data_IF_435309859756
#
_entry.id   IF_435309859756
#
_cell.length_a   1.000
_cell.length_b   1.000
_cell.length_c   1.000
_cell.angle_alpha   90.00
_cell.angle_beta   90.00
_cell.angle_gamma   90.00
#
_symmetry.space_group_name_H-M   'P 1'
#
loop_
_entity.id
_entity.type
_entity.pdbx_description
1 polymer ?
#
# COMPACT_ATOMS: atom_id res chain seq x y z
N UNK A 1 57.55 -6.58 30.48
CA UNK A 1 58.07 -4.95 31.46
C UNK A 1 57.96 -4.54 29.45
N UNK A 2 57.14 -3.48 29.68
CA UNK A 2 56.27 -2.78 29.83
C UNK A 2 55.38 -2.00 29.11
N UNK A 3 54.25 -1.56 29.39
CA UNK A 3 53.07 -0.62 28.90
C UNK A 3 53.42 0.49 28.79
N UNK A 4 52.44 1.49 27.45
CA UNK A 4 51.87 2.42 27.89
C UNK A 4 51.21 2.80 27.14
N UNK A 5 49.91 3.49 26.97
CA UNK A 5 48.66 4.09 26.15
C UNK A 5 49.44 5.57 25.53
N UNK A 6 48.59 6.11 24.46
CA UNK A 6 47.81 7.48 24.66
C UNK A 6 48.40 8.08 23.21
N UNK A 7 47.90 8.82 22.39
CA UNK A 7 47.27 10.16 22.94
C UNK A 7 45.60 10.74 22.16
N UNK A 8 45.36 12.18 23.18
CA UNK A 8 44.77 13.22 22.77
C UNK A 8 44.22 13.99 22.01
N UNK A 9 42.96 14.69 22.53
CA UNK A 9 41.95 15.54 21.81
C UNK A 9 42.55 16.95 21.54
N UNK A 10 41.81 17.68 20.85
CA UNK A 10 41.11 19.48 20.94
C UNK A 10 42.50 20.34 20.24
N UNK A 11 42.09 21.58 19.89
CA UNK A 11 41.11 22.37 19.43
C UNK A 11 41.91 23.17 18.76
N UNK A 12 40.50 24.32 18.54
CA UNK A 12 40.48 26.03 18.08
C UNK A 12 41.38 26.41 16.85
N UNK A 13 41.54 27.57 15.84
CA UNK A 13 40.64 28.41 15.34
C UNK A 13 40.67 28.69 13.88
N UNK A 14 39.58 28.91 12.97
CA UNK A 14 39.11 30.35 12.77
C UNK A 14 39.60 31.36 12.34
N UNK A 15 39.29 32.56 11.34
CA UNK A 15 39.39 33.70 10.58
C UNK A 15 40.68 33.86 9.52
N UNK A 16 40.82 34.66 8.54
CA UNK A 16 40.11 35.21 7.72
C UNK A 16 40.48 36.30 6.42
N UNK A 17 39.69 36.28 5.54
CA UNK A 17 39.68 37.71 4.79
C UNK A 17 40.72 37.43 3.64
N UNK A 18 41.11 38.18 2.14
CA UNK A 18 41.83 39.02 1.70
C UNK A 18 42.20 38.50 0.20
N UNK A 19 42.31 39.29 -0.98
CA UNK A 19 42.06 38.88 -2.32
C UNK A 19 42.64 39.67 -3.74
N UNK A 20 41.80 39.74 -4.28
CA UNK A 20 42.28 40.41 -6.11
C UNK A 20 44.00 40.07 -6.01
N UNK A 21 43.82 39.38 -7.91
CA UNK A 21 44.58 40.28 -9.33
C UNK A 21 43.83 40.48 -10.42
N UNK A 22 44.25 41.27 -10.98
CA UNK A 22 43.33 41.49 -12.35
C UNK A 22 44.39 40.95 -13.56
N UNK A 23 43.25 40.68 -14.68
CA UNK A 23 43.54 41.14 -16.32
C UNK A 23 42.17 41.46 -17.04
N UNK A 24 42.36 42.73 -17.22
CA UNK A 24 41.89 44.05 -18.86
C UNK A 24 41.24 44.07 -19.23
N UNK A 25 40.82 44.93 -19.39
CA UNK A 25 39.27 45.70 -20.19
C UNK A 25 39.60 46.23 -21.69
N UNK A 26 38.50 46.11 -22.40
CA UNK A 26 38.42 47.37 -23.34
C UNK A 26 36.77 46.79 -24.49
N UNK A 27 35.38 47.24 -24.19
CA UNK A 27 34.98 47.94 -25.09
C UNK A 27 34.78 47.47 -26.80
N UNK A 28 33.35 47.32 -27.29
CA UNK A 28 32.28 48.82 -27.42
C UNK A 28 30.83 48.34 -27.78
N UNK A 29 30.36 49.70 -27.22
CA UNK A 29 28.92 50.02 -27.23
C UNK A 29 27.89 49.21 -28.33
N UNK A 30 26.73 49.74 -28.63
CA UNK A 30 25.46 49.33 -28.77
C UNK A 30 24.20 49.36 -29.51
N UNK A 31 23.09 49.45 -29.52
CA UNK A 31 21.87 48.17 -29.81
C UNK A 31 21.23 48.94 -30.96
N UNK A 32 20.17 47.75 -31.48
CA UNK A 32 18.99 48.17 -32.22
C UNK A 32 17.85 47.32 -32.27
N UNK A 33 16.50 47.85 -31.73
CA UNK A 33 15.20 46.88 -32.09
C UNK A 33 14.86 47.44 -33.33
N UNK A 34 14.26 46.12 -33.43
CA UNK A 34 12.96 45.99 -34.33
C UNK A 34 11.83 44.92 -34.41
N UNK A 35 10.75 45.16 -33.87
CA UNK A 35 9.36 44.38 -34.38
C UNK A 35 8.41 45.43 -35.80
N UNK A 36 7.61 45.22 -35.82
CA UNK A 36 7.26 43.65 -36.40
C UNK A 36 6.89 43.64 -37.88
N UNK A 37 5.89 42.41 -38.40
CA UNK A 37 4.93 42.29 -39.33
C UNK A 37 3.90 40.88 -39.75
N UNK A 38 2.82 41.92 -40.34
CA UNK A 38 1.58 40.89 -39.81
C UNK A 38 0.94 40.03 -40.78
N UNK A 39 -0.16 39.43 -40.00
CA UNK A 39 -1.01 38.64 -40.96
C UNK A 39 -0.55 36.92 -41.57
N UNK A 40 -0.99 35.88 -41.48
CA UNK A 40 -2.22 35.70 -41.88
C UNK A 40 -3.04 34.55 -40.99
N UNK A 41 -4.33 34.38 -40.86
CA UNK A 41 -5.46 33.62 -40.63
C UNK A 41 -5.80 33.07 -41.65
N UNK A 42 -5.81 31.47 -41.41
CA UNK A 42 -6.44 30.13 -41.95
C UNK A 42 -6.88 29.41 -41.20
N UNK A 43 -8.55 29.47 -41.13
CA UNK A 43 -9.29 28.89 -40.43
C UNK A 43 -9.31 27.45 -41.50
N UNK A 44 -8.98 25.91 -40.69
CA UNK A 44 -9.37 25.08 -41.19
C UNK A 44 -10.04 23.93 -40.03
N UNK A 45 -10.86 23.14 -40.89
CA UNK A 45 -12.11 22.75 -40.06
C UNK A 45 -12.07 21.88 -38.67
N UNK A 46 -13.14 21.45 -37.86
CA UNK A 46 -13.47 21.03 -36.80
C UNK A 46 -13.45 19.44 -36.67
N UNK A 47 -13.28 19.01 -35.64
CA UNK A 47 -12.75 17.84 -35.39
C UNK A 47 -11.89 16.69 -35.86
N UNK A 48 -11.36 16.09 -35.52
CA UNK A 48 -10.83 14.61 -35.23
C UNK A 48 -10.31 14.56 -34.23
N UNK A 49 -11.06 14.10 -33.39
CA UNK A 49 -9.81 13.35 -31.76
C UNK A 49 -9.37 11.94 -32.21
N UNK A 50 -7.83 12.32 -33.04
CA UNK A 50 -6.91 11.12 -32.95
C UNK A 50 -5.18 11.82 -33.59
N UNK A 51 -4.62 11.25 -32.61
CA UNK A 51 -3.14 11.44 -33.33
C UNK A 51 -2.36 12.51 -31.95
N UNK A 52 -1.49 12.02 -31.30
CA UNK A 52 -0.84 13.24 -30.49
C UNK A 52 -0.41 13.65 -29.08
N UNK A 53 -0.83 12.44 -28.46
CA UNK A 53 -0.33 12.70 -27.17
C UNK A 53 1.09 11.60 -27.25
N UNK A 54 2.27 12.26 -27.08
CA UNK A 54 3.84 11.25 -26.65
C UNK A 54 3.73 10.97 -24.88
N UNK A 55 2.27 10.89 -24.56
CA UNK A 55 2.50 10.71 -23.32
C UNK A 55 1.60 10.21 -22.46
N UNK A 56 1.71 8.75 -21.77
CA UNK A 56 0.61 8.45 -21.24
C UNK A 56 0.26 8.92 -19.70
N UNK A 57 -0.91 9.19 -19.86
CA UNK A 57 -1.65 9.84 -18.44
C UNK A 57 -1.96 8.85 -17.30
N UNK A 58 -1.81 7.81 -17.62
CA UNK A 58 -2.56 6.46 -16.36
C UNK A 58 -1.24 6.03 -15.98
N UNK A 59 0.19 6.44 -16.84
CA UNK A 59 1.48 5.43 -16.08
C UNK A 59 2.61 6.18 -16.31
N UNK A 60 3.30 6.95 -15.54
CA UNK A 60 4.66 7.64 -15.67
C UNK A 60 6.04 6.61 -15.98
N UNK A 61 5.31 5.58 -15.59
CA UNK A 61 6.76 4.52 -16.46
C UNK A 61 6.76 4.26 -17.70
N UNK A 62 5.56 4.69 -18.54
CA UNK A 62 5.34 4.24 -19.60
C UNK A 62 6.26 4.79 -20.87
N UNK A 63 6.98 4.33 -21.75
CA UNK A 63 7.51 4.74 -23.05
C UNK A 63 6.72 4.98 -23.55
N UNK A 64 6.55 5.59 -24.77
CA UNK A 64 5.54 6.10 -25.55
C UNK A 64 6.56 6.55 -27.09
N UNK A 65 6.36 5.62 -28.28
CA UNK A 65 6.68 6.11 -29.41
C UNK A 65 6.33 5.67 -30.71
N UNK A 66 7.10 6.27 -31.96
CA UNK A 66 6.41 5.66 -33.24
C UNK A 66 5.57 6.27 -33.81
N UNK A 67 4.86 5.83 -35.18
CA UNK A 67 4.35 6.49 -35.77
C UNK A 67 2.83 5.36 -36.34
N UNK A 68 1.99 4.85 -36.05
CA UNK A 68 1.11 5.72 -34.44
C UNK A 68 2.13 5.95 -33.63
N UNK A 69 1.24 6.95 -32.40
CA UNK A 69 2.11 6.72 -31.22
C UNK A 69 2.00 4.90 -30.31
N UNK A 70 2.39 4.15 -30.14
CA UNK A 70 2.52 3.34 -29.11
C UNK A 70 3.10 3.12 -27.95
N UNK A 71 2.08 3.08 -26.81
CA UNK A 71 2.95 3.28 -25.30
C UNK A 71 3.28 1.61 -24.54
N UNK A 72 4.21 1.43 -24.51
CA UNK A 72 4.74 0.37 -23.43
C UNK A 72 5.14 0.63 -21.86
N UNK A 73 5.13 -0.29 -21.22
CA UNK A 73 5.90 -0.25 -20.44
C UNK A 73 6.85 -1.26 -20.06
N UNK A 74 8.29 -1.70 -19.03
CA UNK A 74 9.05 -2.78 -19.07
C UNK A 74 8.02 -3.93 -17.80
N UNK A 75 7.93 -5.15 -17.96
CA UNK A 75 7.05 -5.97 -17.16
C UNK A 75 8.06 -7.05 -16.78
N UNK A 76 9.12 -7.05 -17.53
CA UNK A 76 10.16 -8.22 -17.01
C UNK A 76 11.50 -7.77 -18.44
N UNK A 77 12.98 -8.61 -18.02
CA UNK A 77 13.55 -8.17 -19.30
C UNK A 77 13.24 -8.87 -20.45
N UNK A 78 13.90 -7.67 -21.30
CA UNK A 78 13.27 -7.51 -22.76
C UNK A 78 11.69 -7.98 -23.06
N UNK A 79 11.26 -7.69 -22.37
CA UNK A 79 9.30 -7.78 -22.10
C UNK A 79 8.42 -6.53 -22.29
N UNK A 80 8.14 -6.40 -22.98
CA UNK A 80 7.25 -4.84 -23.05
C UNK A 80 6.32 -5.36 -23.09
N UNK A 81 5.18 -4.71 -22.27
CA UNK A 81 3.51 -5.08 -21.79
C UNK A 81 3.08 -3.66 -22.83
N UNK A 82 2.15 -3.36 -23.71
CA UNK A 82 1.28 -2.42 -24.59
C UNK A 82 0.44 -2.26 -23.58
N UNK A 83 0.27 -1.10 -23.58
CA UNK A 83 -0.63 0.17 -22.94
C UNK A 83 -1.91 0.81 -23.79
N UNK A 84 -2.86 0.41 -22.89
CA UNK A 84 -4.15 1.19 -23.39
C UNK A 84 -3.81 2.55 -22.85
N UNK A 85 -3.73 3.88 -22.70
CA UNK A 85 -3.27 5.12 -21.96
C UNK A 85 -4.54 5.55 -21.88
N UNK A 86 -5.52 5.28 -22.58
CA UNK A 86 -7.17 5.95 -22.16
C UNK A 86 -7.98 4.99 -21.25
N UNK A 87 -7.40 4.21 -20.52
CA UNK A 87 -7.49 3.38 -19.61
C UNK A 87 -6.71 3.00 -18.18
N UNK A 88 -7.10 3.25 -17.62
CA UNK A 88 -5.90 2.51 -15.96
C UNK A 88 -5.37 0.98 -16.34
N UNK A 89 -4.43 0.81 -15.64
CA UNK A 89 -3.44 -0.44 -16.25
C UNK A 89 -3.77 -1.35 -15.28
N UNK A 90 -4.38 -2.60 -15.40
CA UNK A 90 -3.94 -3.75 -14.88
C UNK A 90 -3.55 -3.78 -13.68
N UNK A 91 -4.41 -4.27 -12.14
CA UNK A 91 -3.30 -4.54 -11.40
C UNK A 91 -2.36 -5.03 -11.19
N UNK A 92 -2.49 -6.36 -12.55
CA UNK A 92 -1.27 -7.58 -12.26
C UNK A 92 -0.34 -6.98 -13.29
N UNK A 93 -0.68 -6.30 -14.22
CA UNK A 93 0.39 -5.56 -14.79
C UNK A 93 1.47 -4.46 -14.74
N UNK A 94 0.46 -3.63 -13.59
CA UNK A 94 1.35 -3.14 -12.81
C UNK A 94 2.57 -3.69 -11.21
N UNK A 95 2.01 -4.93 -11.29
CA UNK A 95 2.50 -5.42 -9.50
C UNK A 95 3.81 -6.31 -10.61
N UNK A 96 3.60 -6.65 -11.55
CA UNK A 96 4.92 -6.89 -12.80
C UNK A 96 5.91 -5.97 -12.95
N UNK A 97 5.50 -4.89 -13.61
CA UNK A 97 6.46 -3.97 -13.66
C UNK A 97 7.04 -3.45 -12.17
N UNK A 98 6.40 -2.93 -11.24
CA UNK A 98 6.64 -2.90 -10.04
C UNK A 98 8.06 -3.81 -9.77
N UNK A 99 7.70 -5.03 -9.75
CA UNK A 99 8.83 -6.34 -9.54
C UNK A 99 10.33 -6.11 -10.44
N UNK A 100 9.84 -5.94 -11.71
CA UNK A 100 10.89 -5.70 -12.43
C UNK A 100 11.31 -4.63 -12.28
N UNK A 101 11.21 -3.69 -11.47
CA UNK A 101 11.39 -2.21 -11.87
C UNK A 101 12.59 -2.30 -10.33
N UNK A 102 12.01 -3.34 -9.08
CA UNK A 102 12.35 -3.63 -7.90
C UNK A 102 13.64 -4.76 -8.34
N UNK A 103 13.83 -5.09 -8.98
CA UNK A 103 14.72 -6.02 -9.54
C UNK A 103 16.40 -5.41 -10.18
N UNK A 104 15.71 -4.43 -10.78
CA UNK A 104 16.62 -3.56 -11.55
C UNK A 104 17.32 -2.64 -10.91
N UNK A 105 16.89 -2.47 -8.92
CA UNK A 105 17.02 -1.25 -8.11
C UNK A 105 16.73 -0.07 -8.80
N UNK A 106 15.48 0.34 -9.75
CA UNK A 106 14.99 0.86 -9.78
C UNK A 106 14.17 1.87 -9.75
N UNK A 107 14.24 3.32 -8.79
CA UNK A 107 13.11 3.55 -7.74
C UNK A 107 11.76 2.91 -8.18
N UNK A 108 10.70 2.21 -7.59
CA UNK A 108 9.75 2.26 -6.71
C UNK A 108 9.50 3.40 -5.78
N UNK A 109 10.14 3.85 -5.23
CA UNK A 109 9.97 4.87 -3.98
C UNK A 109 11.30 5.83 -4.38
N UNK A 110 10.86 6.98 -4.76
CA UNK A 110 11.66 8.71 -4.38
C UNK A 110 12.55 8.31 -3.52
N UNK A 111 12.07 7.90 -1.50
CA UNK A 111 13.14 7.67 -0.84
C UNK A 111 12.98 6.39 -0.13
N UNK A 112 13.71 5.95 0.35
CA UNK A 112 13.47 4.63 1.27
C UNK A 112 13.69 3.20 0.46
N UNK A 113 13.92 2.18 -0.49
CA UNK A 113 14.22 1.49 -0.45
C UNK A 113 14.64 0.75 0.69
N UNK A 114 14.50 -0.68 0.74
CA UNK A 114 14.81 -1.55 2.21
C UNK A 114 16.44 -1.40 2.45
N UNK A 115 16.18 -0.98 3.83
CA UNK A 115 17.75 -0.77 4.41
C UNK A 115 18.43 -2.03 3.94
N UNK A 116 18.57 -3.11 4.04
CA UNK A 116 18.80 -4.51 3.95
C UNK A 116 18.42 -5.55 3.70
N UNK A 117 19.10 -6.41 3.02
CA UNK A 117 18.13 -7.64 2.46
C UNK A 117 17.22 -8.76 3.86
N UNK A 118 17.66 -8.63 4.32
CA UNK A 118 17.28 -9.34 5.79
C UNK A 118 15.66 -8.16 6.51
N UNK A 119 15.82 -7.16 5.84
CA UNK A 119 14.29 -6.23 6.00
C UNK A 119 13.27 -6.90 5.86
N UNK A 120 12.51 -7.54 6.94
CA UNK A 120 11.12 -8.48 7.14
C UNK A 120 9.88 -7.21 6.64
N UNK A 121 9.47 -7.31 5.24
CA UNK A 121 8.40 -6.57 5.09
C UNK A 121 7.24 -7.39 4.99
N UNK A 122 6.00 -6.88 5.84
CA UNK A 122 4.68 -7.33 5.44
C UNK A 122 4.77 -9.28 4.57
N UNK A 123 3.90 -10.02 5.13
CA UNK A 123 4.44 -11.50 4.60
C UNK A 123 4.18 -12.13 3.39
N UNK A 124 3.03 -11.11 2.81
CA UNK A 124 2.40 -11.77 1.42
C UNK A 124 2.88 -10.69 0.52
N UNK A 125 3.27 -9.83 0.60
CA UNK A 125 3.28 -8.21 0.05
C UNK A 125 3.65 -8.22 -1.71
N UNK A 126 3.86 -7.32 -2.27
CA UNK A 126 3.81 -7.16 -3.60
C UNK A 126 4.92 -8.89 -4.14
N UNK A 127 4.22 -9.43 -4.81
CA UNK A 127 4.96 -10.04 -5.60
C UNK A 127 5.17 -10.54 -7.24
N UNK A 128 6.26 -10.63 -7.74
CA UNK A 128 6.12 -11.17 -9.30
C UNK A 128 4.67 -12.05 -9.88
N UNK A 129 3.16 -11.60 -10.31
CA UNK A 129 2.37 -12.13 -10.67
C UNK A 129 2.26 -12.57 -11.61
N UNK A 130 1.56 -14.53 -12.18
CA UNK A 130 1.08 -14.43 -13.53
C UNK A 130 -0.01 -14.21 -13.93
N UNK A 131 0.04 -13.17 -14.99
CA UNK A 131 -1.48 -12.37 -15.29
C UNK A 131 -1.44 -13.20 -16.85
N UNK A 132 -3.16 -12.92 -16.86
CA UNK A 132 -3.65 -13.15 -18.50
C UNK A 132 -3.04 -12.18 -19.35
N UNK A 133 -3.21 -12.33 -20.86
CA UNK A 133 -3.02 -11.32 -21.79
C UNK A 133 -3.54 -9.83 -21.70
N UNK A 134 -4.98 -10.36 -20.95
CA UNK A 134 -5.91 -9.03 -20.36
C UNK A 134 -5.74 -8.62 -19.24
N UNK A 135 -4.53 -8.51 -18.63
CA UNK A 135 -3.96 -8.56 -17.30
C UNK A 135 -4.97 -8.40 -16.28
N UNK A 136 -5.92 -9.68 -16.21
CA UNK A 136 -6.22 -10.84 -15.22
C UNK A 136 -5.23 -11.39 -14.30
N UNK A 137 -5.39 -11.45 -13.19
CA UNK A 137 -4.37 -12.51 -12.41
C UNK A 137 -4.40 -13.52 -12.46
N UNK A 138 -3.58 -14.66 -13.00
CA UNK A 138 -4.09 -16.32 -12.94
C UNK A 138 -4.31 -16.62 -11.68
N UNK A 139 -5.68 -17.47 -11.36
CA UNK A 139 -6.23 -17.75 -10.41
C UNK A 139 -5.21 -18.55 -9.22
N UNK A 140 -4.07 -19.16 -9.95
CA UNK A 140 -2.54 -19.56 -8.94
C UNK A 140 -2.05 -19.68 -9.69
N UNK A 141 -1.30 -18.56 -8.45
CA UNK A 141 0.24 -18.03 -8.80
C UNK A 141 1.23 -19.15 -8.01
N UNK A 142 2.35 -18.77 -8.34
CA UNK A 142 3.97 -19.71 -7.83
C UNK A 142 5.10 -18.86 -7.99
N UNK A 143 5.26 -19.08 -6.72
CA UNK A 143 6.93 -18.34 -6.78
C UNK A 143 7.83 -19.22 -7.71
N UNK A 144 9.05 -19.12 -8.21
CA UNK A 144 9.98 -19.85 -8.81
C UNK A 144 10.68 -20.78 -8.47
N UNK A 145 10.11 -21.53 -7.65
CA UNK A 145 10.62 -22.51 -6.77
C UNK A 145 9.09 -24.06 -6.78
N UNK A 146 8.87 -24.37 -6.00
CA UNK A 146 7.67 -24.95 -6.07
C UNK A 146 6.50 -24.61 -4.95
N UNK A 147 6.27 -23.88 -4.50
CA UNK A 147 5.40 -23.29 -3.49
C UNK A 147 4.24 -22.44 -4.51
N UNK A 148 2.87 -22.38 -4.40
CA UNK A 148 2.18 -21.91 -5.16
C UNK A 148 0.93 -21.83 -4.29
N UNK A 149 -0.07 -20.40 -4.60
CA UNK A 149 -1.74 -20.23 -3.99
C UNK A 149 -2.16 -20.01 -4.63
N UNK A 150 -3.65 -19.73 -4.22
CA UNK A 150 -4.89 -19.34 -5.22
C UNK A 150 -5.31 -17.78 -4.90
N UNK A 151 -5.24 -17.24 -5.64
CA UNK A 151 -5.56 -15.62 -5.79
C UNK A 151 -6.99 -15.03 -6.24
N UNK A 152 -7.42 -13.76 -5.57
CA UNK A 152 -8.89 -13.10 -6.41
C UNK A 152 -8.38 -12.14 -7.50
N UNK A 153 -9.51 -12.19 -8.22
CA UNK A 153 -9.55 -10.84 -8.75
C UNK A 153 -8.58 -10.05 -8.80
N UNK A 154 -7.94 -9.44 -7.29
CA UNK A 154 -7.32 -8.69 -6.83
C UNK A 154 -5.90 -8.83 -6.34
N UNK A 155 -5.81 -10.21 -6.80
CA UNK A 155 -4.26 -10.68 -7.21
C UNK A 155 -3.99 -10.91 -5.24
N UNK A 156 -5.01 -10.82 -4.32
CA UNK A 156 -4.54 -11.11 -3.08
C UNK A 156 -4.38 -12.76 -2.77
N UNK A 157 -3.88 -13.30 -1.86
CA UNK A 157 -3.52 -14.63 -1.77
C UNK A 157 -4.86 -15.41 -0.31
N UNK A 158 -5.89 -16.48 -0.86
CA UNK A 158 -6.98 -16.51 -0.33
C UNK A 158 -6.97 -18.29 -0.01
N UNK A 159 -5.31 -18.48 0.02
CA UNK A 159 -5.59 -19.90 0.12
C UNK A 159 -4.32 -19.96 1.31
N UNK A 160 -3.80 -21.00 1.99
CA UNK A 160 -2.61 -21.40 2.49
C UNK A 160 -2.12 -22.03 1.19
N UNK A 161 -0.58 -21.70 1.21
CA UNK A 161 0.43 -22.31 -0.04
C UNK A 161 0.35 -23.48 -0.16
N UNK A 162 0.73 -24.03 -1.22
CA UNK A 162 0.86 -25.77 -1.44
C UNK A 162 2.03 -25.86 -2.39
N UNK A 163 1.97 -27.04 -2.85
CA UNK A 163 3.16 -27.63 -4.11
C UNK A 163 2.37 -26.93 -5.11
N UNK A 164 2.88 -27.42 -6.65
CA UNK A 164 2.60 -27.10 -7.83
C UNK A 164 1.58 -28.39 -8.19
N UNK A 165 0.86 -29.32 -7.13
CA UNK A 165 -0.17 -29.68 -7.23
C UNK A 165 -1.99 -28.80 -6.59
N UNK A 166 -1.40 -28.13 -6.01
CA UNK A 166 -2.07 -27.00 -5.73
C UNK A 166 -3.33 -26.67 -7.24
N UNK A 167 -4.63 -27.16 -6.59
CA UNK A 167 -5.74 -26.42 -7.83
C UNK A 167 -6.06 -24.93 -7.56
N UNK A 168 -6.45 -24.44 -8.13
CA UNK A 168 -7.40 -23.49 -8.25
C UNK A 168 -8.26 -23.31 -9.46
N UNK A 169 -9.35 -23.55 -9.16
CA UNK A 169 -10.29 -24.24 -10.06
C UNK A 169 -11.08 -23.36 -10.80
N UNK A 170 -11.42 -21.55 -9.83
CA UNK A 170 -11.78 -20.51 -10.52
C UNK A 170 -11.08 -19.43 -10.32
N UNK A 171 -10.63 -17.92 -10.57
CA UNK A 171 -10.42 -16.73 -9.72
C UNK A 171 -11.61 -16.23 -8.87
N UNK A 172 -12.07 -16.14 -8.04
CA UNK A 172 -13.09 -15.11 -7.34
C UNK A 172 -12.51 -14.18 -7.54
N UNK A 173 -14.09 -13.47 -7.62
CA UNK A 173 -14.35 -12.11 -8.00
C UNK A 173 -13.90 -11.21 -6.70
N UNK A 174 -13.31 -9.70 -6.32
CA UNK A 174 -13.65 -9.08 -5.30
C UNK A 174 -14.77 -8.34 -5.65
N UNK A 175 -15.84 -8.51 -4.69
CA UNK A 175 -17.32 -7.48 -5.25
C UNK A 175 -16.75 -6.21 -4.29
N UNK A 176 -16.43 -6.15 -3.44
CA UNK A 176 -16.26 -5.43 -2.67
C UNK A 176 -14.72 -4.84 -1.66
N UNK A 177 -14.58 -3.48 -2.07
CA UNK A 177 -13.30 -3.30 -1.34
C UNK A 177 -13.12 -2.27 -0.12
N UNK A 178 -12.88 -2.33 0.59
CA UNK A 178 -13.02 -1.08 2.09
C UNK A 178 -11.57 -0.47 2.46
N UNK A 179 -11.50 1.00 2.16
CA UNK A 179 -10.24 1.55 2.58
C UNK A 179 -10.86 2.50 3.76
N UNK A 180 -9.52 1.91 4.54
CA UNK A 180 -9.45 3.18 5.34
C UNK A 180 -8.28 3.51 5.36
N UNK A 181 -8.55 5.23 4.99
CA UNK A 181 -7.85 6.01 5.01
C UNK A 181 -7.53 7.30 6.29
N UNK A 182 -6.33 7.54 6.51
CA UNK A 182 -5.71 8.29 7.94
C UNK A 182 -5.91 9.91 6.91
N UNK A 183 -6.32 10.53 7.44
CA UNK A 183 -5.92 12.02 6.29
C UNK A 183 -5.37 13.14 7.19
N UNK A 184 -4.37 13.70 7.10
CA UNK A 184 -3.20 14.61 7.64
C UNK A 184 -4.16 15.51 8.45
N UNK A 185 -3.71 16.38 9.37
CA UNK A 185 -4.66 17.47 10.19
C UNK A 185 -4.68 18.13 9.13
N UNK A 186 -6.13 19.10 9.97
CA UNK A 186 -7.08 20.13 9.09
C UNK A 186 -7.18 21.62 10.06
N UNK A 187 -7.31 21.82 9.26
CA UNK A 187 -7.46 23.66 10.27
C UNK A 187 -9.10 23.53 10.53
N UNK A 188 -10.14 23.30 9.68
CA UNK A 188 -11.49 23.15 9.74
C UNK A 188 -11.67 21.67 9.96
N UNK A 189 -12.80 21.25 11.17
CA UNK A 189 -13.19 20.10 11.51
C UNK A 189 -13.96 19.55 10.18
N UNK A 190 -14.17 18.49 9.94
CA UNK A 190 -14.35 17.99 8.44
C UNK A 190 -16.07 17.45 8.85
N UNK A 191 -16.65 18.28 8.23
CA UNK A 191 -18.43 18.10 8.14
C UNK A 191 -18.34 16.23 7.83
N UNK A 192 -19.11 15.79 8.41
CA UNK A 192 -19.75 14.37 8.28
C UNK A 192 -20.49 13.72 7.56
N UNK A 193 -21.45 14.69 6.91
CA UNK A 193 -23.13 14.97 6.35
C UNK A 193 -22.42 14.89 5.01
N UNK A 194 -20.94 15.48 4.86
CA UNK A 194 -20.49 15.74 3.14
C UNK A 194 -19.31 14.82 2.70
N UNK A 195 -18.65 14.15 3.89
CA UNK A 195 -17.66 13.48 3.73
C UNK A 195 -18.03 12.62 2.55
N UNK A 196 -18.93 11.93 2.25
CA UNK A 196 -19.22 10.71 1.31
C UNK A 196 -19.49 11.42 -0.45
N UNK A 197 -19.63 12.54 -0.29
CA UNK A 197 -19.79 13.03 -1.06
C UNK A 197 -18.61 13.51 -1.96
N UNK A 198 -17.70 14.32 -1.38
CA UNK A 198 -16.56 14.91 -1.28
C UNK A 198 -15.50 13.51 -1.69
N UNK A 199 -15.45 12.28 -0.78
CA UNK A 199 -14.54 11.45 -0.87
C UNK A 199 -15.06 10.76 -2.64
N UNK A 200 -16.62 10.74 -2.96
CA UNK A 200 -16.57 9.71 -4.03
C UNK A 200 -16.51 11.35 -5.35
N UNK A 201 -16.70 12.44 -4.95
CA UNK A 201 -15.98 13.40 -6.15
C UNK A 201 -14.65 12.84 -6.21
N UNK A 202 -13.59 13.08 -5.09
CA UNK A 202 -12.42 12.97 -5.49
C UNK A 202 -11.83 11.44 -6.39
N UNK A 203 -12.72 10.46 -5.90
CA UNK A 203 -12.33 8.97 -6.21
C UNK A 203 -12.78 9.02 -8.01
N UNK A 204 -13.86 9.32 -8.03
CA UNK A 204 -14.59 9.64 -10.14
C UNK A 204 -13.56 11.13 -10.34
N UNK A 205 -13.06 11.53 -9.81
CA UNK A 205 -12.21 12.69 -10.50
C UNK A 205 -10.49 12.41 -10.88
N UNK A 206 -10.21 11.57 -9.90
CA UNK A 206 -8.71 11.16 -9.70
C UNK A 206 -8.78 9.46 -10.66
N UNK A 207 -9.79 8.57 -10.44
CA UNK A 207 -9.84 7.39 -11.81
C UNK A 207 -10.35 7.24 -12.38
N UNK A 208 -10.05 8.03 -13.58
CA UNK A 208 -11.19 7.57 -14.93
C UNK A 208 -12.70 7.44 -14.45
N UNK A 209 -13.35 8.65 -13.83
CA UNK A 209 -14.78 8.88 -14.19
C UNK A 209 -15.55 7.87 -13.58
N UNK A 210 -14.79 7.49 -12.45
CA UNK A 210 -14.90 6.00 -11.83
C UNK A 210 -16.66 6.72 -10.77
N UNK A 211 -17.33 5.44 -11.27
CA UNK A 211 -18.69 5.63 -10.62
C UNK A 211 -18.81 5.99 -9.10
N UNK A 212 -19.48 6.78 -8.81
CA UNK A 212 -19.41 7.38 -7.67
C UNK A 212 -20.52 6.29 -7.07
N UNK A 213 -21.63 6.02 -7.44
CA UNK A 213 -22.75 5.06 -7.08
C UNK A 213 -22.21 3.74 -6.28
N UNK A 214 -20.99 3.76 -6.78
CA UNK A 214 -20.30 2.04 -6.04
C UNK A 214 -19.76 2.68 -4.70
N UNK A 215 -19.63 4.03 -4.59
CA UNK A 215 -18.90 4.94 -2.79
C UNK A 215 -20.21 4.34 -2.03
N UNK A 216 -20.73 3.30 -1.27
CA UNK A 216 -21.43 2.44 -0.71
C UNK A 216 -21.73 3.09 0.60
N UNK A 217 -20.61 3.41 1.53
CA UNK A 217 -20.63 3.58 3.08
C UNK A 217 -19.17 4.80 3.06
N UNK A 218 -19.32 5.79 3.86
CA UNK A 218 -18.12 6.78 4.48
C UNK A 218 -18.68 6.72 5.96
N UNK A 219 -18.01 6.50 6.89
CA UNK A 219 -17.67 6.39 8.10
C UNK A 219 -16.40 6.85 8.60
N UNK A 220 -16.63 8.34 9.76
CA UNK A 220 -15.71 9.34 10.08
C UNK A 220 -15.64 8.84 11.53
N UNK A 221 -14.35 8.61 11.93
CA UNK A 221 -13.77 8.96 13.36
C UNK A 221 -13.04 9.81 13.33
N UNK A 222 -13.26 11.07 13.92
CA UNK A 222 -12.24 12.40 13.93
C UNK A 222 -11.22 12.38 14.94
N UNK A 223 -11.14 11.25 16.03
CA UNK A 223 -10.50 11.22 16.97
C UNK A 223 -9.06 10.67 16.45
N UNK A 224 -9.34 10.07 15.70
CA UNK A 224 -8.09 9.21 14.94
C UNK A 224 -7.61 9.38 13.77
N UNK A 225 -9.05 10.64 13.25
CA UNK A 225 -8.40 11.25 11.95
C UNK A 225 -9.01 10.00 10.71
N UNK A 226 -9.74 8.80 10.95
CA UNK A 226 -9.59 7.60 10.06
C UNK A 226 -11.33 7.77 9.12
N UNK A 227 -11.04 7.96 8.36
CA UNK A 227 -12.19 7.61 7.23
C UNK A 227 -12.34 6.13 6.28
N UNK A 228 -13.51 5.46 6.65
CA UNK A 228 -13.59 4.29 6.24
C UNK A 228 -14.67 4.65 4.82
N UNK A 229 -14.42 4.13 4.05
CA UNK A 229 -14.75 4.04 2.63
C UNK A 229 -14.78 2.68 1.87
N UNK A 230 -16.48 2.26 2.17
CA UNK A 230 -17.22 0.93 1.32
C UNK A 230 -17.15 1.38 0.03
N UNK A 231 -16.61 0.74 -1.11
CA UNK A 231 -16.63 0.76 -2.38
C UNK A 231 -16.96 -0.96 -3.32
N UNK A 232 -18.29 -0.86 -3.51
CA UNK A 232 -18.61 -1.99 -3.72
C UNK A 232 -19.70 -2.43 -5.07
N UNK A 233 -19.31 -3.24 -6.15
CA UNK A 233 -20.04 -3.38 -6.98
C UNK A 233 -21.13 -4.58 -6.65
N UNK A 234 -22.07 -4.75 -7.71
CA UNK A 234 -23.08 -6.39 -7.59
C UNK A 234 -22.59 -7.47 -7.45
N UNK A 235 -22.88 -8.08 -7.08
CA UNK A 235 -22.05 -9.84 -7.09
C UNK A 235 -22.16 -10.22 -8.72
N UNK A 236 -21.55 -10.72 -9.32
CA UNK A 236 -21.48 -11.19 -10.67
C UNK A 236 -21.34 -10.28 -11.58
N UNK A 237 -21.07 -8.83 -11.31
CA UNK A 237 -20.30 -7.94 -11.95
C UNK A 237 -18.72 -8.23 -12.12
N UNK A 238 -18.78 -8.15 -13.85
CA UNK A 238 -17.32 -8.22 -14.17
C UNK A 238 -16.49 -6.83 -14.92
N UNK A 239 -17.42 -6.07 -15.15
CA UNK A 239 -17.40 -4.99 -16.33
C UNK A 239 -16.45 -3.94 -15.33
N UNK A 240 -17.07 -3.64 -14.19
CA UNK A 240 -16.58 -3.15 -13.32
C UNK A 240 -15.22 -3.12 -12.32
N UNK A 241 -13.88 -2.73 -12.69
CA UNK A 241 -12.40 -2.83 -11.81
C UNK A 241 -12.31 -2.10 -10.70
N UNK A 242 -12.91 -2.99 -9.84
CA UNK A 242 -12.59 -1.82 -8.14
C UNK A 242 -11.42 -2.13 -7.75
N UNK A 243 -10.15 -2.97 -7.93
CA UNK A 243 -9.18 -3.22 -7.48
C UNK A 243 -8.08 -2.22 -8.34
N UNK A 244 -8.13 -2.21 -9.45
CA UNK A 244 -7.22 -1.13 -10.26
C UNK A 244 -7.59 0.23 -9.30
N UNK A 245 -8.83 0.78 -9.32
CA UNK A 245 -8.74 1.78 -8.76
C UNK A 245 -8.28 2.16 -7.01
N UNK A 246 -8.48 0.34 -5.94
CA UNK A 246 -7.81 0.71 -5.07
C UNK A 246 -6.90 0.99 -5.10
N UNK A 247 -5.66 0.27 -5.96
CA UNK A 247 -4.07 0.06 -6.83
C UNK A 247 -3.49 1.24 -6.55
N UNK A 248 -4.35 2.19 -7.78
CA UNK A 248 -4.23 3.53 -7.79
C UNK A 248 -3.97 4.11 -6.33
N UNK A 249 -5.16 4.24 -5.76
CA UNK A 249 -5.20 4.85 -4.56
C UNK A 249 -3.94 4.84 -3.73
N UNK A 250 -3.73 3.35 -3.11
CA UNK A 250 -2.68 3.14 -2.24
C UNK A 250 -1.60 3.41 -2.75
N UNK A 251 -0.99 3.68 -4.20
CA UNK A 251 -0.04 4.26 -4.45
C UNK A 251 0.20 6.03 -4.35
N UNK A 252 -1.12 6.58 -4.51
CA UNK A 252 -0.85 7.95 -4.59
C UNK A 252 -0.69 8.41 -2.98
N UNK A 253 -1.59 7.54 -2.15
CA UNK A 253 -1.31 7.83 -0.66
C UNK A 253 -0.02 7.77 -0.04
N UNK A 254 -0.22 6.24 -0.33
CA UNK A 254 1.85 5.72 0.25
C UNK A 254 2.72 5.93 -0.57
N UNK A 255 2.83 5.89 -1.94
CA UNK A 255 4.06 5.24 -2.45
C UNK A 255 3.74 5.95 -3.64
N UNK A 256 4.58 7.07 -4.19
CA UNK A 256 4.36 7.89 -5.14
C UNK A 256 3.44 7.76 -5.93
N UNK A 257 2.74 8.75 -6.63
CA UNK A 257 1.19 8.34 -7.92
C UNK A 257 1.47 7.97 -9.13
N UNK A 258 1.11 6.90 -9.45
CA UNK A 258 1.18 5.73 -10.85
C UNK A 258 1.21 6.94 -12.10
N UNK A 259 -0.05 7.95 -11.85
CA UNK A 259 -0.53 8.61 -12.77
C UNK A 259 0.75 9.29 -12.84
N UNK A 260 1.01 10.27 -14.70
CA UNK A 260 2.22 11.21 -15.17
C UNK A 260 1.89 12.46 -14.29
N UNK A 261 0.74 12.58 -13.82
CA UNK A 261 0.51 13.49 -13.03
C UNK A 261 0.82 13.57 -11.49
N UNK A 262 1.32 14.13 -10.86
CA UNK A 262 2.20 13.34 -9.06
C UNK A 262 1.11 13.77 -8.17
N UNK A 263 0.72 14.80 -8.78
CA UNK A 263 -0.43 15.24 -7.35
C UNK A 263 -1.34 14.19 -6.52
N UNK A 264 -1.14 14.32 -5.19
CA UNK A 264 -1.77 13.13 -4.36
C UNK A 264 -3.22 12.62 -4.59
N UNK A 265 -3.69 11.95 -4.11
CA UNK A 265 -5.35 11.79 -3.46
C UNK A 265 -5.81 12.60 -2.47
N UNK A 266 -6.61 13.91 -2.83
CA UNK A 266 -6.97 14.58 -1.79
C UNK A 266 -8.26 14.63 -2.21
N UNK A 267 -9.63 14.89 -0.89
CA UNK A 267 -10.69 15.05 -1.43
C UNK A 267 -10.90 16.65 -0.43
N UNK A 268 -12.03 17.60 -1.85
CA UNK A 268 -12.22 19.06 -1.47
C UNK A 268 -13.24 19.38 -0.56
N UNK A 269 -13.30 19.79 0.69
CA UNK A 269 -14.38 20.07 1.36
C UNK A 269 -14.34 21.20 2.05
N UNK A 270 -15.42 22.28 2.08
CA UNK A 270 -15.59 23.66 2.99
C UNK A 270 -14.39 24.60 2.42
N UNK A 271 -14.11 24.39 0.85
CA UNK A 271 -12.71 24.90 0.46
C UNK A 271 -11.27 24.18 0.76
N UNK A 272 -11.45 23.29 1.92
CA UNK A 272 -9.96 23.34 2.07
C UNK A 272 -9.69 21.73 1.39
N UNK A 273 -8.79 21.33 1.39
CA UNK A 273 -7.92 20.06 0.74
C UNK A 273 -7.42 19.35 1.77
N UNK A 274 -8.35 18.24 1.60
CA UNK A 274 -7.88 16.82 2.83
C UNK A 274 -7.38 15.80 2.31
N UNK A 275 -6.02 15.81 2.60
CA UNK A 275 -4.68 15.00 1.75
C UNK A 275 -4.71 13.63 2.97
N UNK A 276 -4.37 12.76 2.27
CA UNK A 276 -4.44 11.69 3.33
C UNK A 276 -2.97 11.23 3.60
N UNK A 277 -2.59 10.53 4.39
CA UNK A 277 -1.16 10.22 5.29
C UNK A 277 -0.94 8.81 5.06
N UNK A 278 -1.77 7.81 5.38
CA UNK A 278 -2.16 6.39 4.81
C UNK A 278 -3.32 5.86 4.30
N UNK A 279 -3.14 4.59 4.38
CA UNK A 279 -4.60 4.01 3.89
C UNK A 279 -4.09 2.11 4.34
N UNK A 280 -4.79 1.64 4.43
CA UNK A 280 -5.28 0.26 4.93
C UNK A 280 -6.27 0.03 3.16
N UNK A 281 -6.52 -0.96 3.00
CA UNK A 281 -6.89 -1.56 1.91
C UNK A 281 -7.24 -2.64 2.31
N UNK A 282 -8.88 -3.15 2.39
CA UNK A 282 -9.34 -4.59 2.69
C UNK A 282 -10.16 -4.91 1.32
N UNK A 283 -9.99 -6.12 1.25
CA UNK A 283 -10.28 -6.63 0.02
C UNK A 283 -11.57 -7.98 0.09
N UNK A 284 -12.67 -7.79 -0.21
CA UNK A 284 -13.82 -8.71 0.30
C UNK A 284 -14.40 -9.26 -0.97
N UNK A 285 -14.18 -10.43 -1.17
CA UNK A 285 -14.67 -11.57 -2.43
C UNK A 285 -16.00 -11.90 -1.95
N UNK A 286 -16.39 -12.33 -3.06
CA UNK A 286 -17.79 -12.91 -3.36
C UNK A 286 -17.95 -14.49 -2.72
N UNK A 287 -16.56 -15.19 -2.84
CA UNK A 287 -16.93 -16.48 -1.64
C UNK A 287 -15.82 -16.23 -0.51
N UNK A 288 -15.58 -16.96 0.73
CA UNK A 288 -14.61 -16.98 1.59
C UNK A 288 -13.63 -17.51 0.77
N UNK A 289 -12.27 -17.09 1.28
CA UNK A 289 -11.30 -17.24 1.84
C UNK A 289 -11.00 -19.09 2.57
N UNK A 290 -10.10 -20.01 1.51
CA UNK A 290 -9.79 -21.18 2.30
C UNK A 290 -8.44 -21.37 3.39
N UNK A 291 -8.68 -20.68 4.13
CA UNK A 291 -7.23 -20.95 5.37
C UNK A 291 -7.16 -22.35 5.84
N UNK A 292 -6.57 -23.31 5.97
CA UNK A 292 -6.20 -23.93 7.36
C UNK A 292 -5.66 -23.22 8.36
N UNK A 293 -6.59 -23.56 9.65
CA UNK A 293 -5.58 -22.93 10.94
C UNK A 293 -4.24 -23.82 11.13
N UNK A 294 -3.74 -24.38 10.05
CA UNK A 294 -2.40 -25.12 10.66
C UNK A 294 -1.56 -24.26 11.11
N UNK A 295 -1.45 -23.29 11.75
CA UNK A 295 0.03 -21.93 12.13
C UNK A 295 -0.63 -21.86 13.75
N UNK A 296 -1.23 -22.69 14.61
CA UNK A 296 -1.17 -22.43 16.08
C UNK A 296 -0.56 -23.63 15.78
N UNK A 297 1.27 -22.68 15.69
CA UNK A 297 2.37 -23.39 15.69
C UNK A 297 2.49 -24.64 17.38
N UNK A 298 3.16 -25.69 16.73
CA UNK A 298 3.09 -26.18 18.10
C UNK A 298 3.53 -25.50 19.74
N UNK A 299 4.41 -25.00 19.43
CA UNK A 299 4.65 -24.17 20.73
C UNK A 299 3.73 -23.51 21.30
N UNK A 300 3.02 -22.84 21.00
CA UNK A 300 1.49 -22.09 21.52
C UNK A 300 0.86 -23.19 22.20
N UNK A 301 0.70 -24.77 21.50
CA UNK A 301 -0.21 -25.50 21.95
C UNK A 301 0.59 -26.33 22.96
N UNK A 302 1.92 -26.61 23.04
CA UNK A 302 2.55 -27.04 24.09
C UNK A 302 2.81 -25.92 25.18
N UNK A 303 2.83 -24.34 24.99
CA UNK A 303 2.38 -23.89 26.50
C UNK A 303 1.51 -23.54 26.78
N UNK A 304 -0.20 -24.26 26.15
CA UNK A 304 -1.12 -23.70 26.70
C UNK A 304 -1.10 -25.05 27.32
N UNK A 305 -1.15 -26.38 27.30
CA UNK A 305 -1.45 -27.59 27.80
C UNK A 305 -0.30 -27.48 29.07
N UNK A 306 1.12 -26.80 29.46
CA UNK A 306 1.92 -26.61 30.33
C UNK A 306 1.13 -25.73 31.61
N UNK A 307 0.40 -24.75 31.00
CA UNK A 307 -0.16 -23.79 32.05
C UNK A 307 -1.33 -24.31 32.39
N UNK A 308 -2.37 -25.11 31.89
CA UNK A 308 -3.36 -25.81 32.09
C UNK A 308 -3.16 -27.05 33.23
N UNK A 309 -1.97 -27.57 33.03
CA UNK A 309 -1.32 -28.86 33.50
C UNK A 309 -0.88 -27.94 35.26
N UNK A 310 -0.22 -26.76 35.06
CA UNK A 310 0.07 -26.43 35.92
C UNK A 310 -0.84 -25.37 37.22
N UNK A 311 -2.04 -24.85 36.63
CA UNK A 311 -3.14 -24.36 37.27
C UNK A 311 -3.56 -25.85 38.52
N UNK A 312 -4.12 -26.65 37.27
CA UNK A 312 -5.00 -28.15 37.91
C UNK A 312 -4.30 -28.64 39.08
N UNK A 313 -2.72 -28.54 38.90
CA UNK A 313 -2.06 -29.02 39.69
C UNK A 313 -2.18 -28.04 40.69
N UNK A 314 -2.23 -26.98 41.30
CA UNK A 314 -2.28 -25.87 41.50
C UNK A 314 -3.19 -25.73 42.43
N UNK A 315 -4.62 -26.08 41.97
CA UNK A 315 -5.63 -26.08 42.66
C UNK A 315 -6.13 -27.50 43.38
N UNK A 316 -5.20 -28.62 42.94
CA UNK A 316 -5.54 -30.02 43.82
C UNK A 316 -4.31 -30.03 45.00
N UNK A 317 -3.81 -29.28 44.84
CA UNK A 317 -2.86 -28.84 46.24
C UNK A 317 -3.79 -27.72 47.21
N UNK A 318 -4.38 -27.02 46.57
CA UNK A 318 -5.11 -25.76 47.86
C UNK A 318 -6.26 -26.67 48.03
N UNK A 319 -7.18 -27.59 46.89
CA UNK A 319 -7.86 -28.58 48.00
C UNK A 319 -7.79 -29.01 48.66
N UNK A 320 -6.61 -30.16 48.35
CA UNK A 320 -6.06 -31.00 49.53
C UNK A 320 -5.79 -30.03 50.97
N UNK A 321 -4.64 -29.47 50.70
CA UNK A 321 -4.13 -28.29 51.70
C UNK A 321 -5.31 -27.75 52.56
N UNK A 322 -7.07 -27.30 52.11
CA UNK A 322 -7.67 -26.96 52.69
C UNK A 322 -8.80 -28.30 53.42
N UNK A 323 -8.53 -29.46 52.55
CA UNK A 323 -9.06 -30.48 53.21
C UNK A 323 -8.84 -31.27 54.59
N UNK A 324 -6.90 -30.77 54.57
CA UNK A 324 -6.39 -31.55 55.54
C UNK A 324 -6.36 -30.16 56.98
N UNK A 325 -6.68 -29.30 56.50
CA UNK A 325 -7.00 -27.77 57.29
C UNK A 325 -8.22 -28.24 58.12
N UNK A 326 -9.16 -28.56 57.81
CA UNK A 326 -10.73 -28.48 57.81
C UNK A 326 -11.02 -30.10 59.17
N UNK A 327 -9.78 -30.82 58.23
CA UNK A 327 -9.90 -32.09 59.16
C UNK A 327 -8.91 -31.90 60.35
N UNK A 328 -8.06 -30.83 60.61
CA UNK A 328 -7.61 -30.50 61.89
C UNK A 328 -8.53 -30.00 63.25
N UNK A 329 -9.20 -29.21 62.44
CA UNK A 329 -10.34 -28.64 63.19
C UNK A 329 -11.04 -28.75 63.52
N UNK A 330 -12.06 -30.07 62.82
CA UNK A 330 -12.78 -30.93 63.04
C UNK A 330 -12.47 -32.08 64.31
N UNK A 331 -10.99 -32.12 64.50
CA UNK A 331 -10.60 -32.69 65.58
C UNK A 331 -10.23 -32.12 67.26
N UNK A 332 -10.69 -30.80 67.46
CA UNK A 332 -9.88 -29.61 68.17
C UNK A 332 -10.79 -29.43 69.14
N UNK A 333 -12.69 -29.67 68.91
CA UNK A 333 -13.61 -29.55 70.31
C UNK A 333 -14.62 -31.13 69.78
N UNK A 334 -14.95 -31.40 70.89
CA UNK A 334 -15.12 -31.15 72.92
C UNK A 334 -14.76 -32.11 73.78
N UNK A 335 -13.37 -31.16 74.60
CA UNK A 335 -13.62 -32.10 75.85
C UNK A 335 -14.39 -31.15 77.02
N UNK A 336 -15.83 -31.29 77.05
CA UNK A 336 -16.23 -31.49 78.23
C UNK A 336 -16.12 -30.61 79.04
N UNK A 337 -16.45 -28.99 78.94
CA UNK A 337 -16.96 -28.16 80.13
C UNK A 337 -17.92 -28.83 81.55
N UNK A 338 -16.97 -30.12 82.15
CA UNK A 338 -18.50 -30.39 83.05
C UNK A 338 -18.41 -29.63 84.38
N UNK A 339 -19.95 -29.71 84.23
CA UNK A 339 -20.65 -28.40 85.26
C UNK A 339 -20.51 -29.18 86.73
N UNK A 340 -19.22 -28.32 87.58
CA UNK A 340 -20.13 -28.63 89.58
C UNK A 340 -19.83 -27.11 89.83
#
# INVERSE_FOLDING_TARGET
MESTRGPVEQEWEQESLGPAMEREQESDGPPTEQEPLTEQESAGPPYGKGAGGSSCETMKWATCDGTPCICSMMVADSTKQPLDCNKMIPKCFLMKAEMYRSSKNLSTRLIGGKPVETAFVDNDGIYDPECENSGIFKAKQCNNTEECWCVNSAGVRRTDKGDKTLKCEKLVETNWVRLQLTHKPVATPLNKDHLKTAIADAIHKRYDNFNKAMVKEVEYDADSRMIVVDVKKPKGDRKSDLTNMAYYMEKDVKVLPLFRNQEKFAATMGGQQVEMENILVYYVDEEPPTFTMKNLSGGIIAVIVVVVLAVVAGLLVLFFARKRQNQRYNKAQPRELETM
#
